data_IF_828103819413
#
_entry.id   IF_828103819413
#
_cell.length_a   1.000
_cell.length_b   1.000
_cell.length_c   1.000
_cell.angle_alpha   90.00
_cell.angle_beta   90.00
_cell.angle_gamma   90.00
#
_symmetry.space_group_name_H-M   'P 1'
#
loop_
_entity.id
_entity.type
_entity.pdbx_description
1 polymer ?
#
# COMPACT_ATOMS: atom_id res chain seq x y z
N UNK A 1 18.83 16.02 -59.60
CA UNK A 1 17.40 16.67 -58.74
C UNK A 1 17.71 15.57 -57.05
N UNK A 2 17.98 17.03 -56.31
CA UNK A 2 18.45 16.77 -55.00
C UNK A 2 16.70 16.18 -54.07
N UNK A 3 16.89 15.45 -53.26
CA UNK A 3 16.33 15.73 -52.20
C UNK A 3 17.13 15.30 -51.17
N UNK A 4 16.52 16.35 -49.76
CA UNK A 4 16.88 16.45 -48.48
C UNK A 4 16.03 15.74 -47.51
N UNK A 5 16.90 15.01 -46.52
CA UNK A 5 16.78 14.81 -45.15
C UNK A 5 15.54 15.33 -44.72
N UNK A 6 15.16 14.45 -43.77
CA UNK A 6 14.42 14.51 -42.23
C UNK A 6 12.93 14.28 -42.07
N UNK A 7 12.28 13.27 -41.73
CA UNK A 7 12.92 13.45 -39.76
C UNK A 7 12.13 12.52 -38.87
N UNK A 8 13.05 12.11 -37.69
CA UNK A 8 12.17 11.26 -36.93
C UNK A 8 11.33 12.23 -36.43
N UNK A 9 10.22 10.98 -36.37
CA UNK A 9 9.30 11.68 -34.44
C UNK A 9 9.16 10.72 -33.59
N UNK A 10 10.20 10.77 -32.77
CA UNK A 10 9.97 11.20 -31.24
C UNK A 10 8.57 10.88 -30.53
N UNK A 11 8.93 10.13 -29.79
CA UNK A 11 8.85 9.50 -28.25
C UNK A 11 8.09 10.89 -28.02
N UNK A 12 6.66 10.65 -27.21
CA UNK A 12 5.84 11.41 -26.39
C UNK A 12 6.10 10.41 -24.91
N UNK A 13 6.40 10.46 -24.31
CA UNK A 13 6.13 10.49 -22.57
C UNK A 13 5.73 11.50 -22.44
N UNK A 14 4.16 11.47 -21.65
CA UNK A 14 4.17 12.57 -21.09
C UNK A 14 4.86 12.49 -19.88
N UNK A 15 5.78 13.15 -19.43
CA UNK A 15 6.01 13.76 -18.22
C UNK A 15 5.59 14.90 -17.57
N UNK A 16 4.79 15.18 -16.53
CA UNK A 16 5.05 16.20 -15.97
C UNK A 16 3.91 16.82 -14.95
N UNK A 17 3.78 16.37 -13.91
CA UNK A 17 3.07 17.49 -13.09
C UNK A 17 4.11 17.43 -11.52
N UNK A 18 5.15 18.03 -11.63
CA UNK A 18 6.07 18.32 -10.61
C UNK A 18 5.90 19.80 -10.50
N UNK A 19 5.18 20.23 -9.08
CA UNK A 19 5.66 21.20 -8.25
C UNK A 19 5.75 20.77 -6.45
N UNK A 20 6.97 21.15 -6.88
CA UNK A 20 7.54 21.01 -5.68
C UNK A 20 7.79 22.55 -4.94
N UNK A 21 7.38 22.91 -4.11
CA UNK A 21 8.10 23.69 -2.51
C UNK A 21 7.18 23.84 -1.32
N UNK A 22 8.07 23.06 -0.55
CA UNK A 22 8.08 23.60 0.56
C UNK A 22 9.22 23.00 1.50
N UNK A 23 9.68 23.76 2.16
CA UNK A 23 11.30 23.60 2.40
C UNK A 23 11.28 23.17 4.16
N UNK A 24 12.25 22.59 4.18
CA UNK A 24 13.08 22.34 5.60
C UNK A 24 12.54 21.84 6.42
N UNK A 25 12.62 20.11 6.92
CA UNK A 25 13.09 18.92 8.10
C UNK A 25 13.72 18.59 7.54
N UNK A 26 14.94 18.08 8.24
CA UNK A 26 15.55 17.18 8.54
C UNK A 26 16.29 16.32 7.38
N UNK A 27 17.68 16.10 7.15
CA UNK A 27 18.32 15.45 6.17
C UNK A 27 17.75 14.01 6.60
N UNK A 28 16.99 13.34 6.40
CA UNK A 28 16.87 12.42 6.85
C UNK A 28 17.91 11.30 5.88
N UNK A 29 19.03 10.44 6.99
CA UNK A 29 19.72 9.90 6.39
C UNK A 29 18.88 8.37 5.92
N UNK A 30 19.21 7.89 4.71
CA UNK A 30 18.61 6.38 4.41
C UNK A 30 18.45 5.73 5.42
N UNK A 31 17.73 5.18 6.01
CA UNK A 31 17.60 4.41 7.01
C UNK A 31 18.10 3.10 6.71
N UNK A 32 19.15 2.85 8.18
CA UNK A 32 19.99 1.59 7.55
C UNK A 32 18.75 0.14 7.48
N UNK A 33 19.80 -0.53 6.49
CA UNK A 33 18.97 -1.76 6.35
C UNK A 33 18.72 -2.19 7.25
N UNK A 34 19.57 -2.64 8.66
CA UNK A 34 19.03 -3.33 9.61
C UNK A 34 18.02 -2.65 10.38
N UNK A 35 17.83 -1.40 10.41
CA UNK A 35 16.12 -0.76 10.77
C UNK A 35 15.49 -1.21 9.74
N UNK A 36 15.55 -0.90 8.76
CA UNK A 36 14.43 -1.60 8.14
C UNK A 36 13.91 -2.66 8.52
N UNK A 37 14.92 -3.85 8.78
CA UNK A 37 14.29 -5.75 8.82
C UNK A 37 13.90 -5.48 10.00
N UNK A 38 14.40 -4.38 11.70
CA UNK A 38 13.89 -4.59 12.65
C UNK A 38 12.33 -3.59 12.41
N UNK A 39 11.81 -2.90 11.80
CA UNK A 39 10.75 -2.26 11.75
C UNK A 39 9.64 -3.93 11.02
N UNK A 40 10.48 -4.43 10.09
CA UNK A 40 9.69 -5.62 9.22
C UNK A 40 9.60 -6.19 10.27
N UNK A 41 10.35 -7.06 10.59
CA UNK A 41 9.69 -7.96 12.03
C UNK A 41 9.00 -7.58 13.41
N UNK A 42 8.97 -6.26 13.39
CA UNK A 42 8.17 -5.95 14.67
C UNK A 42 6.80 -5.57 14.05
N UNK A 43 6.13 -4.97 12.78
CA UNK A 43 5.52 -4.94 12.21
C UNK A 43 4.95 -5.92 11.69
N UNK A 44 5.76 -7.25 10.83
CA UNK A 44 4.82 -8.64 11.10
C UNK A 44 4.36 -9.48 12.21
N UNK A 45 5.20 -9.28 13.43
CA UNK A 45 4.62 -9.69 14.72
C UNK A 45 3.32 -9.57 15.07
N UNK A 46 3.06 -7.80 15.35
CA UNK A 46 2.16 -7.34 15.60
C UNK A 46 1.18 -7.61 14.41
N UNK A 47 0.74 -7.44 13.39
CA UNK A 47 0.03 -8.08 12.19
C UNK A 47 -0.59 -9.32 12.86
N UNK A 48 0.34 -10.74 12.69
CA UNK A 48 0.13 -11.41 13.16
C UNK A 48 -0.97 -11.60 14.53
N UNK A 49 -0.59 -11.03 15.80
CA UNK A 49 -1.30 -11.10 17.33
C UNK A 49 -2.50 -10.48 16.92
N UNK A 50 -2.88 -9.44 16.29
CA UNK A 50 -3.70 -8.70 16.01
C UNK A 50 -4.87 -8.99 15.21
N UNK A 51 -4.59 -10.49 14.22
CA UNK A 51 -4.96 -11.11 13.27
C UNK A 51 -5.55 -12.63 13.96
N UNK A 52 -5.36 -12.73 14.80
CA UNK A 52 -5.00 -13.58 16.18
C UNK A 52 -4.77 -15.17 15.24
N UNK A 53 -3.62 -15.57 14.55
CA UNK A 53 -3.22 -16.11 13.43
C UNK A 53 -4.31 -16.82 12.89
N UNK A 54 -5.46 -15.98 12.46
CA UNK A 54 -6.59 -16.69 11.54
C UNK A 54 -6.43 -16.58 10.26
N UNK A 55 -6.93 -17.61 9.33
CA UNK A 55 -6.99 -17.99 7.93
C UNK A 55 -8.44 -17.19 7.92
N UNK A 56 -8.34 -16.67 6.28
CA UNK A 56 -7.00 -16.19 5.43
C UNK A 56 -6.32 -14.57 5.66
N UNK A 57 -6.61 -14.00 7.03
CA UNK A 57 -5.93 -13.16 7.43
C UNK A 57 -4.25 -12.57 7.56
N UNK A 58 -3.88 -13.96 8.05
CA UNK A 58 -2.25 -13.82 8.47
C UNK A 58 -1.51 -14.19 6.82
N UNK A 59 -2.09 -14.39 6.12
CA UNK A 59 -1.32 -14.84 4.85
C UNK A 59 -1.40 -13.39 4.12
N UNK A 60 -2.73 -12.69 3.88
CA UNK A 60 -2.87 -11.71 3.28
C UNK A 60 -2.35 -10.73 3.42
N UNK A 61 -2.33 -10.60 4.84
CA UNK A 61 -1.50 -9.31 5.45
C UNK A 61 -0.13 -9.57 5.35
N UNK A 62 0.84 -10.87 5.63
CA UNK A 62 1.99 -11.14 5.04
C UNK A 62 2.45 -10.59 3.86
N UNK A 63 1.68 -11.09 2.77
CA UNK A 63 1.85 -10.86 1.49
C UNK A 63 1.67 -9.45 0.92
N UNK A 64 0.85 -8.20 1.66
CA UNK A 64 1.00 -6.79 1.80
C UNK A 64 2.08 -6.71 2.15
N UNK A 65 2.20 -6.59 3.41
CA UNK A 65 3.05 -5.99 4.17
C UNK A 65 5.10 -6.36 2.92
N UNK A 66 5.15 -7.53 2.55
CA UNK A 66 5.97 -8.21 1.91
C UNK A 66 6.41 -7.57 0.46
N UNK A 67 5.19 -6.80 0.32
CA UNK A 67 4.94 -6.31 -1.39
C UNK A 67 5.29 -4.95 -0.95
N UNK A 68 4.91 -4.22 0.19
CA UNK A 68 5.52 -2.66 0.65
C UNK A 68 6.61 -2.58 0.81
N UNK A 69 7.04 -3.45 1.76
CA UNK A 69 8.81 -3.63 2.43
C UNK A 69 9.76 -3.48 0.67
N UNK A 70 9.10 -4.59 -0.43
CA UNK A 70 10.22 -4.87 -1.25
C UNK A 70 9.37 -3.99 -2.65
N UNK A 71 8.43 -3.32 -2.50
CA UNK A 71 8.91 -2.45 -3.67
C UNK A 71 8.83 -0.71 -2.72
N UNK A 72 9.15 -0.42 -1.56
CA UNK A 72 9.03 0.82 -1.01
C UNK A 72 10.60 1.21 -1.43
N UNK A 73 10.94 2.81 -1.90
CA UNK A 73 12.00 3.09 -1.36
C UNK A 73 12.46 3.34 0.07
N UNK A 74 13.91 2.93 0.11
CA UNK A 74 14.69 3.40 1.42
C UNK A 74 14.26 4.94 2.25
N UNK A 75 14.11 5.90 1.22
CA UNK A 75 13.44 7.11 1.71
C UNK A 75 12.51 7.28 1.59
N UNK A 76 11.01 6.65 1.76
CA UNK A 76 9.91 6.07 2.18
C UNK A 76 9.85 6.19 3.67
N UNK A 77 10.70 5.55 4.07
CA UNK A 77 10.76 4.71 5.77
C UNK A 77 11.01 6.11 6.91
N UNK A 78 9.88 5.61 7.79
CA UNK A 78 9.29 6.47 8.95
C UNK A 78 9.15 6.11 10.18
N UNK A 79 10.31 6.07 11.01
CA UNK A 79 10.27 5.37 11.84
C UNK A 79 8.73 5.82 13.02
N UNK A 80 8.48 7.13 12.73
CA UNK A 80 6.72 7.48 13.54
C UNK A 80 6.05 7.01 13.23
N UNK A 81 5.60 6.71 11.72
CA UNK A 81 4.85 6.37 11.09
C UNK A 81 4.49 4.51 11.62
N UNK A 82 5.50 4.53 11.67
CA UNK A 82 6.05 2.54 11.95
C UNK A 82 5.33 2.51 13.43
N UNK A 83 5.74 3.59 14.33
CA UNK A 83 5.86 2.98 15.95
C UNK A 83 4.08 3.40 15.96
N UNK A 84 3.12 4.33 15.45
CA UNK A 84 2.10 4.51 15.05
C UNK A 84 0.84 3.67 14.82
N UNK A 85 1.80 3.22 13.91
CA UNK A 85 1.27 1.27 13.23
C UNK A 85 1.38 -0.09 14.36
N UNK A 86 2.80 -0.03 14.96
CA UNK A 86 2.44 -0.57 16.02
C UNK A 86 1.67 -0.38 17.25
N UNK A 87 1.37 0.68 17.29
CA UNK A 87 0.12 1.07 18.76
C UNK A 87 -0.95 0.90 17.95
N UNK A 88 -1.59 1.12 17.06
CA UNK A 88 -2.80 0.93 16.15
C UNK A 88 -2.98 -0.59 16.18
N UNK A 89 -2.15 -1.32 15.40
CA UNK A 89 -2.00 -2.67 15.92
C UNK A 89 -2.37 -3.43 17.06
N UNK A 90 -1.33 -3.19 18.13
CA UNK A 90 -1.83 -3.59 20.00
C UNK A 90 -3.14 -3.11 20.09
N UNK A 91 -3.54 -2.21 19.87
CA UNK A 91 -5.13 -1.90 19.83
C UNK A 91 -5.49 -2.62 19.70
N UNK A 92 -5.93 -3.43 17.93
CA UNK A 92 -6.54 -4.05 17.78
C UNK A 92 -6.39 -5.54 18.29
N UNK A 93 -5.15 -5.98 19.03
CA UNK A 93 -5.16 -7.29 19.91
C UNK A 93 -6.10 -6.98 20.99
N UNK A 94 -5.99 -6.04 22.13
CA UNK A 94 -6.27 -6.02 23.41
C UNK A 94 -7.73 -5.71 23.12
N UNK A 95 -8.59 -5.71 22.25
CA UNK A 95 -9.96 -4.86 22.32
C UNK A 95 -10.53 -5.61 20.66
N UNK A 96 -11.79 -5.65 20.76
CA UNK A 96 -12.61 -6.10 19.83
C UNK A 96 -12.93 -4.63 19.03
N UNK A 97 -12.62 -3.64 18.94
CA UNK A 97 -12.60 -2.39 18.74
C UNK A 97 -12.68 -2.06 17.54
N UNK A 98 -12.52 -0.54 16.85
CA UNK A 98 -12.59 0.23 15.99
C UNK A 98 -11.65 -0.35 14.85
N UNK A 99 -10.17 -0.04 16.06
CA UNK A 99 -9.28 -0.99 14.75
C UNK A 99 -8.91 -2.01 14.44
N UNK A 100 -9.50 -3.28 15.38
CA UNK A 100 -9.70 -4.60 15.03
C UNK A 100 -10.99 -4.69 14.17
N UNK A 101 -12.06 -4.09 13.84
CA UNK A 101 -13.19 -3.69 12.79
C UNK A 101 -11.74 -3.21 11.29
N UNK A 102 -11.71 -2.33 11.80
CA UNK A 102 -10.91 -1.66 10.06
C UNK A 102 -10.11 -2.51 9.51
N UNK A 103 -8.67 -3.55 10.15
CA UNK A 103 -8.10 -4.26 10.07
C UNK A 103 -8.51 -5.75 9.38
N UNK A 104 -10.00 -5.76 10.02
CA UNK A 104 -10.36 -7.18 9.68
C UNK A 104 -11.50 -6.63 7.91
N UNK A 105 -12.24 -5.46 8.23
CA UNK A 105 -12.85 -5.06 6.62
C UNK A 105 -11.58 -5.48 5.76
N UNK A 106 -10.21 -4.57 5.72
CA UNK A 106 -9.66 -4.60 5.40
C UNK A 106 -8.61 -5.71 4.79
N UNK A 107 -8.32 -6.73 5.29
CA UNK A 107 -7.92 -7.73 5.08
C UNK A 107 -8.84 -8.55 4.22
N UNK A 108 -10.27 -8.88 4.62
CA UNK A 108 -11.48 -9.57 3.86
C UNK A 108 -11.38 -8.79 2.70
N UNK A 109 -11.53 -7.59 2.54
CA UNK A 109 -11.65 -6.98 1.07
C UNK A 109 -10.08 -7.55 0.21
N UNK A 110 -9.37 -6.67 0.64
CA UNK A 110 -7.79 -7.42 -0.15
C UNK A 110 -7.70 -9.24 -0.45
N UNK A 111 -8.10 -10.03 0.60
CA UNK A 111 -8.10 -11.08 0.16
C UNK A 111 -9.29 -11.43 -1.32
N UNK A 112 -10.16 -10.95 -1.37
CA UNK A 112 -11.31 -11.29 -2.42
C UNK A 112 -11.22 -10.65 -3.38
N UNK A 113 -10.06 -9.28 -3.23
CA UNK A 113 -9.47 -8.93 -4.45
C UNK A 113 -8.56 -10.06 -4.78
N UNK A 114 -7.69 -10.86 -4.10
CA UNK A 114 -7.02 -11.64 -4.59
C UNK A 114 -7.43 -13.18 -5.01
N UNK A 115 -8.82 -13.34 -5.26
CA UNK A 115 -9.32 -14.30 -5.42
C UNK A 115 -9.83 -14.26 -6.75
N UNK A 116 -10.94 -12.70 -6.69
CA UNK A 116 -11.08 -11.96 -8.05
C UNK A 116 -10.26 -12.08 -9.40
N UNK A 117 -9.19 -11.73 -8.98
CA UNK A 117 -7.90 -11.54 -9.95
C UNK A 117 -7.78 -12.71 -10.60
N UNK A 118 -7.50 -14.22 -9.47
CA UNK A 118 -7.46 -15.54 -10.05
C UNK A 118 -8.17 -16.09 -10.48
N UNK A 119 -9.78 -15.75 -10.52
CA UNK A 119 -10.91 -16.25 -11.16
C UNK A 119 -11.47 -15.17 -12.43
N UNK A 120 -11.08 -13.93 -12.83
CA UNK A 120 -11.35 -12.61 -13.84
C UNK A 120 -9.68 -13.31 -15.07
N UNK A 121 -8.96 -14.28 -14.35
CA UNK A 121 -8.23 -15.03 -15.72
C UNK A 121 -9.05 -16.04 -16.26
N UNK A 122 -10.35 -16.37 -16.00
CA UNK A 122 -11.52 -17.62 -16.21
C UNK A 122 -12.90 -16.87 -16.98
N UNK A 123 -12.72 -15.64 -16.56
CA UNK A 123 -14.12 -14.81 -17.07
C UNK A 123 -14.46 -13.73 -18.28
N UNK A 124 -15.20 -14.33 -19.25
CA UNK A 124 -15.69 -13.49 -20.29
C UNK A 124 -15.32 -11.48 -19.65
N UNK A 125 -14.76 -10.79 -20.40
CA UNK A 125 -15.06 -9.80 -20.37
C UNK A 125 -16.20 -9.05 -20.77
N UNK A 126 -16.87 -8.82 -19.26
CA UNK A 126 -18.06 -8.28 -19.31
C UNK A 126 -17.75 -6.97 -18.69
N UNK A 127 -18.07 -5.97 -19.43
CA UNK A 127 -17.68 -4.57 -19.14
C UNK A 127 -18.10 -3.41 -18.41
N UNK A 128 -19.28 -3.61 -17.69
CA UNK A 128 -20.35 -2.64 -16.44
C UNK A 128 -19.88 -3.02 -15.18
N UNK A 129 -19.75 -4.49 -15.06
CA UNK A 129 -19.56 -5.01 -13.57
C UNK A 129 -18.03 -4.83 -12.85
N UNK A 130 -16.82 -4.47 -14.22
CA UNK A 130 -15.84 -4.12 -13.64
C UNK A 130 -15.44 -2.73 -13.05
N UNK A 131 -16.52 -1.49 -13.86
CA UNK A 131 -16.27 -0.10 -13.50
C UNK A 131 -16.61 0.06 -11.94
N UNK A 132 -17.90 -0.92 -11.80
CA UNK A 132 -18.09 -0.53 -10.85
C UNK A 132 -17.52 -0.66 -9.39
N UNK A 133 -16.68 -2.08 -9.83
CA UNK A 133 -15.82 -2.20 -9.30
C UNK A 133 -14.41 -1.63 -8.69
N UNK A 134 -13.89 -0.91 -9.65
CA UNK A 134 -12.86 0.33 -10.03
C UNK A 134 -13.16 1.05 -9.15
N UNK A 135 -14.27 1.62 -9.39
CA UNK A 135 -14.89 2.99 -8.43
C UNK A 135 -14.86 2.79 -7.11
N UNK A 136 -15.30 1.23 -6.62
CA UNK A 136 -15.40 0.71 -5.16
C UNK A 136 -13.98 0.61 -4.85
N UNK A 137 -12.83 0.56 -5.32
CA UNK A 137 -12.14 0.43 -4.95
C UNK A 137 -10.61 0.99 -4.41
N UNK A 138 -10.99 2.47 -5.73
CA UNK A 138 -10.44 3.96 -5.59
C UNK A 138 -11.14 4.44 -4.37
N UNK A 139 -12.31 4.53 -3.96
CA UNK A 139 -12.86 4.82 -2.63
C UNK A 139 -12.33 4.12 -1.48
N UNK A 140 -11.91 3.00 -1.38
CA UNK A 140 -11.32 2.56 -0.23
C UNK A 140 -9.82 2.82 -0.10
N UNK A 141 -9.29 2.88 -1.26
CA UNK A 141 -7.56 3.69 -1.40
C UNK A 141 -7.46 5.01 -1.21
N UNK A 142 -8.39 5.54 -1.42
CA UNK A 142 -8.85 6.95 -0.93
C UNK A 142 -9.20 6.95 0.70
N UNK A 143 -9.76 6.40 1.39
CA UNK A 143 -10.37 6.48 2.74
C UNK A 143 -8.62 5.57 3.84
N UNK A 144 -8.18 4.64 3.25
CA UNK A 144 -6.70 4.03 3.35
C UNK A 144 -6.05 5.44 4.12
N UNK A 145 -5.66 5.98 2.79
CA UNK A 145 -5.06 7.19 2.35
C UNK A 145 -5.47 8.23 3.57
N UNK A 146 -6.63 8.70 3.46
CA UNK A 146 -6.67 9.34 4.49
C UNK A 146 -6.73 9.26 6.27
N UNK A 147 -6.86 7.50 5.87
CA UNK A 147 -6.53 7.13 7.83
C UNK A 147 -5.14 6.94 8.02
N UNK A 148 -3.85 6.91 7.05
CA UNK A 148 -2.92 7.15 6.97
C UNK A 148 -2.15 8.47 7.30
N UNK A 149 -2.87 9.53 6.46
CA UNK A 149 -2.27 10.88 7.17
C UNK A 149 -3.16 10.92 8.32
N UNK A 150 -4.06 11.14 8.73
CA UNK A 150 -4.73 11.57 9.71
C UNK A 150 -4.33 10.70 11.38
N UNK A 151 -3.76 9.41 11.64
CA UNK A 151 -3.22 9.00 11.99
C UNK A 151 -1.78 8.40 12.05
N UNK A 152 -1.39 9.17 11.63
CA UNK A 152 -0.02 9.11 10.73
C UNK A 152 0.36 7.24 10.86
N UNK A 153 -0.59 6.47 10.19
CA UNK A 153 0.18 5.33 9.84
C UNK A 153 0.50 5.00 8.96
N UNK A 154 1.10 3.45 8.56
CA UNK A 154 1.65 2.83 7.33
C UNK A 154 1.09 1.38 6.78
N UNK A 155 -0.43 1.84 6.75
CA UNK A 155 -0.73 0.54 6.57
C UNK A 155 -0.78 0.73 4.88
N UNK A 156 -0.23 -0.71 3.95
CA UNK A 156 -0.01 -1.11 3.31
C UNK A 156 -1.29 -1.05 2.13
#
# INVERSE_FOLDING_TARGET
MSTPSKSLVLSFRPCSFRIKSFPCYSAQMPASRNEIVRAYRQLYTQCLRACRYSKPSRYVLRDKLRSSFRNGLPEEFDAQRIANTIEFLDGATRSKGTEHRILKNLTFVWWSQGDSAKNAIKLPKESKSLMVTVTKMDHLNHTVRMLNETMGLCIP
#
